data_IF_554426333795
#
_entry.id   IF_554426333795
#
_cell.length_a   1.000
_cell.length_b   1.000
_cell.length_c   1.000
_cell.angle_alpha   90.00
_cell.angle_beta   90.00
_cell.angle_gamma   90.00
#
_symmetry.space_group_name_H-M   'P 1'
#
loop_
_entity.id
_entity.type
_entity.pdbx_description
1 polymer ?
#
# COMPACT_ATOMS: atom_id res chain seq x y z
N UNK A 1 20.19 12.07 -2.31
CA UNK A 1 19.63 10.73 -1.80
C UNK A 1 18.79 10.70 -1.41
N UNK A 2 17.25 9.89 -1.89
CA UNK A 2 16.09 10.01 -0.77
C UNK A 2 15.98 8.70 0.06
N UNK A 3 15.88 7.68 -0.12
CA UNK A 3 15.94 6.72 1.11
C UNK A 3 16.80 6.00 0.53
N UNK A 4 17.15 5.07 1.31
CA UNK A 4 18.25 4.32 1.25
C UNK A 4 17.69 2.82 2.21
N UNK A 5 17.51 1.12 1.61
CA UNK A 5 17.20 0.10 2.37
C UNK A 5 17.72 -1.25 2.07
N UNK A 6 18.10 -1.77 3.06
CA UNK A 6 19.36 -2.97 2.70
C UNK A 6 18.06 -4.39 2.67
N UNK A 7 17.75 -4.94 1.38
CA UNK A 7 17.03 -5.58 1.47
C UNK A 7 17.96 -7.03 1.39
N UNK A 8 18.19 -8.23 1.13
CA UNK A 8 18.52 -9.64 1.32
C UNK A 8 20.46 -9.28 1.15
N UNK A 9 20.71 -8.16 1.90
CA UNK A 9 22.04 -7.77 1.30
C UNK A 9 22.45 -7.13 1.13
N UNK A 10 21.76 -6.65 0.30
CA UNK A 10 22.04 -5.61 -0.53
C UNK A 10 21.38 -3.87 0.02
N UNK A 11 22.39 -3.33 -0.37
CA UNK A 11 21.96 -1.89 -0.13
C UNK A 11 21.34 -1.08 -1.39
N UNK A 12 19.91 -1.12 -1.40
CA UNK A 12 19.62 -0.39 -2.42
C UNK A 12 19.26 0.96 -2.48
N UNK A 13 19.50 2.25 -3.06
CA UNK A 13 18.78 3.86 -3.45
C UNK A 13 18.47 4.13 -4.02
N UNK A 14 17.49 4.58 -3.76
CA UNK A 14 16.40 5.44 -4.19
C UNK A 14 16.76 7.10 -4.29
N UNK A 15 17.05 7.96 -5.55
CA UNK A 15 16.85 9.22 -5.35
C UNK A 15 15.86 9.67 -5.44
N UNK A 16 15.68 11.56 -5.27
CA UNK A 16 14.10 11.97 -5.29
C UNK A 16 13.59 11.81 -6.89
N UNK A 17 14.33 11.76 -8.15
CA UNK A 17 13.61 11.08 -9.01
C UNK A 17 12.94 9.87 -9.26
N UNK A 18 13.53 8.80 -8.98
CA UNK A 18 13.12 7.47 -8.53
C UNK A 18 11.73 7.32 -7.66
N UNK A 19 12.04 8.31 -6.54
CA UNK A 19 10.58 8.53 -5.80
C UNK A 19 9.63 9.11 -6.18
N UNK A 20 10.15 9.98 -6.89
CA UNK A 20 8.70 11.08 -8.00
C UNK A 20 7.98 10.17 -8.91
N UNK A 21 8.79 9.10 -9.62
CA UNK A 21 8.56 8.64 -10.54
C UNK A 21 7.36 7.54 -9.77
N UNK A 22 8.16 6.55 -8.61
CA UNK A 22 7.25 5.55 -8.24
C UNK A 22 5.97 6.15 -7.19
N UNK A 23 6.08 7.25 -7.05
CA UNK A 23 4.57 8.09 -6.36
C UNK A 23 4.06 8.42 -7.54
N UNK A 24 3.73 8.88 -8.49
CA UNK A 24 3.25 9.46 -9.22
C UNK A 24 2.79 7.77 -9.88
N UNK A 25 3.44 6.75 -10.42
CA UNK A 25 3.05 5.58 -10.73
C UNK A 25 2.04 4.87 -9.60
N UNK A 26 2.08 5.13 -8.41
CA UNK A 26 0.92 4.80 -7.56
C UNK A 26 -0.35 5.04 -7.70
N UNK A 27 -0.12 6.62 -8.12
CA UNK A 27 -1.12 7.68 -7.93
C UNK A 27 -1.79 7.86 -9.06
N UNK A 28 -1.61 7.15 -10.00
CA UNK A 28 -2.32 7.10 -11.75
C UNK A 28 -2.50 5.24 -10.93
N UNK A 29 -2.13 4.41 -10.95
CA UNK A 29 -2.61 3.82 -10.91
C UNK A 29 -3.92 3.38 -10.01
N UNK A 30 -3.83 4.05 -8.86
CA UNK A 30 -4.74 3.91 -8.34
C UNK A 30 -6.21 5.27 -8.89
N UNK A 31 -6.40 5.90 -9.37
CA UNK A 31 -6.87 6.35 -10.47
C UNK A 31 -7.43 5.60 -11.97
N UNK A 32 -6.89 4.65 -12.07
CA UNK A 32 -7.11 3.80 -13.53
C UNK A 32 -8.14 2.92 -12.90
N UNK A 33 -7.95 2.20 -11.06
CA UNK A 33 -8.49 1.53 -10.53
C UNK A 33 -9.57 1.89 -9.87
N UNK A 34 -10.25 3.24 -10.27
CA UNK A 34 -11.62 3.95 -9.58
C UNK A 34 -11.40 4.55 -8.64
N UNK A 35 -10.46 4.97 -8.14
CA UNK A 35 -10.20 5.65 -6.58
C UNK A 35 -11.22 6.86 -6.56
N UNK A 36 -11.58 7.18 -5.74
CA UNK A 36 -11.81 8.50 -5.72
C UNK A 36 -11.78 9.61 -4.57
N UNK A 37 -11.39 10.84 -4.52
CA UNK A 37 -11.22 11.79 -3.85
C UNK A 37 -11.79 11.60 -2.53
N UNK A 38 -11.09 11.53 -1.49
CA UNK A 38 -11.79 11.84 -0.08
C UNK A 38 -11.60 10.12 0.17
N UNK A 39 -11.48 9.01 -0.21
CA UNK A 39 -11.58 8.02 0.10
C UNK A 39 -10.76 7.51 0.98
N UNK A 40 -10.83 6.36 1.93
CA UNK A 40 -9.85 6.07 2.95
C UNK A 40 -9.34 4.53 2.37
N UNK A 41 -7.71 4.37 2.26
CA UNK A 41 -7.41 3.33 2.31
C UNK A 41 -6.63 3.08 3.27
N UNK A 42 -6.28 1.39 3.19
CA UNK A 42 -5.64 0.82 3.95
C UNK A 42 -4.63 0.45 3.48
N UNK A 43 -3.47 0.42 4.30
CA UNK A 43 -1.80 -0.39 3.82
C UNK A 43 -1.49 -1.17 4.79
N UNK A 44 -1.24 -2.45 4.53
CA UNK A 44 -0.57 -3.67 5.44
C UNK A 44 0.71 -3.86 4.38
N UNK A 45 1.81 -3.22 4.78
CA UNK A 45 2.80 -3.54 4.57
C UNK A 45 3.72 -3.52 5.41
N UNK A 46 4.88 -4.45 5.43
CA UNK A 46 6.03 -3.92 6.04
C UNK A 46 7.13 -2.57 5.71
N UNK A 47 8.10 -2.66 6.12
CA UNK A 47 8.99 -0.90 6.10
C UNK A 47 9.78 -1.24 4.85
N UNK A 48 9.05 -1.44 3.61
CA UNK A 48 10.16 -1.38 2.53
C UNK A 48 9.64 0.13 2.06
N UNK A 49 10.71 0.35 0.78
CA UNK A 49 10.28 1.67 0.12
C UNK A 49 8.58 1.93 -0.48
N UNK A 50 8.45 0.39 -0.93
CA UNK A 50 7.22 0.52 -1.40
C UNK A 50 5.55 1.00 -1.07
N UNK A 51 6.07 0.93 0.12
CA UNK A 51 4.95 1.60 1.65
C UNK A 51 4.81 2.92 1.35
N UNK A 52 6.19 3.52 1.34
CA UNK A 52 6.11 5.01 1.10
C UNK A 52 6.20 6.26 -0.08
N UNK A 53 5.99 5.18 -1.24
CA UNK A 53 5.80 5.41 -2.29
C UNK A 53 4.15 5.23 -2.64
N UNK A 54 3.43 4.34 -2.21
CA UNK A 54 2.20 4.16 -2.08
C UNK A 54 1.31 4.89 -1.00
N UNK A 55 1.92 4.84 -0.20
CA UNK A 55 1.36 6.43 0.90
C UNK A 55 1.22 7.41 0.07
N UNK A 56 2.17 7.81 -0.21
CA UNK A 56 2.15 9.18 -1.01
C UNK A 56 1.14 9.95 -2.33
N UNK A 57 1.36 8.40 -3.32
CA UNK A 57 0.61 8.23 -4.30
C UNK A 57 -0.82 8.43 -3.64
N UNK A 58 -1.12 7.54 -2.68
CA UNK A 58 -2.63 7.36 -2.24
C UNK A 58 -2.81 9.60 -1.46
N UNK A 59 -2.31 10.12 -0.88
CA UNK A 59 -2.26 11.38 -0.54
C UNK A 59 -2.36 12.00 -1.68
N UNK A 60 -1.58 12.19 -2.76
CA UNK A 60 -1.63 12.88 -4.11
C UNK A 60 -3.02 12.54 -4.75
N UNK A 61 -3.38 12.03 -5.04
CA UNK A 61 -5.11 11.89 -5.60
C UNK A 61 -6.08 12.11 -4.51
N UNK A 62 -5.25 13.00 -3.55
CA UNK A 62 -6.63 13.53 -2.47
C UNK A 62 -7.49 12.67 -1.40
N UNK A 63 -7.01 10.90 -1.29
CA UNK A 63 -7.37 9.85 -0.37
C UNK A 63 -6.69 10.19 0.80
N UNK A 64 -7.47 9.45 1.80
CA UNK A 64 -6.39 9.59 3.22
C UNK A 64 -5.75 8.15 3.45
N UNK A 65 -4.78 7.76 4.57
CA UNK A 65 -4.39 6.60 4.59
C UNK A 65 -4.63 6.00 5.88
N UNK A 66 -4.89 4.63 6.17
CA UNK A 66 -4.31 3.87 7.44
C UNK A 66 -3.47 3.03 7.38
N UNK A 67 -2.09 3.14 7.75
CA UNK A 67 -1.22 2.33 8.16
C UNK A 67 -1.81 1.17 9.26
N UNK A 68 -1.20 0.13 8.49
CA UNK A 68 -1.60 -1.04 9.96
C UNK A 68 -0.68 -2.57 9.52
N UNK A 69 0.12 -2.99 10.54
CA UNK A 69 0.73 -3.69 10.49
C UNK A 69 0.52 -5.39 9.95
N UNK A 70 1.15 -6.28 9.16
CA UNK A 70 1.15 -7.02 8.22
C UNK A 70 1.13 -8.49 9.72
N UNK A 71 1.59 -8.29 10.46
CA UNK A 71 1.60 -9.23 11.88
C UNK A 71 0.46 -8.78 12.64
N UNK A 72 -0.39 -8.44 12.25
CA UNK A 72 -2.07 -7.89 13.39
C UNK A 72 -2.76 -9.09 12.95
N UNK A 73 -3.64 -9.27 13.98
CA UNK A 73 -4.50 -10.42 13.64
C UNK A 73 -5.71 -9.78 12.82
N UNK A 74 -6.36 -10.75 11.97
CA UNK A 74 -7.18 -10.61 10.88
C UNK A 74 -8.47 -9.71 11.21
N UNK A 75 -8.74 -9.59 12.59
CA UNK A 75 -9.87 -9.55 13.12
C UNK A 75 -9.77 -7.81 13.55
N UNK A 76 -8.70 -7.46 14.33
CA UNK A 76 -8.04 -6.11 14.56
C UNK A 76 -7.87 -5.02 12.99
N UNK A 77 -7.36 -5.79 11.92
CA UNK A 77 -7.33 -5.42 10.71
C UNK A 77 -9.09 -5.13 9.98
N UNK A 78 -9.74 -6.35 10.05
CA UNK A 78 -11.16 -5.94 9.67
C UNK A 78 -11.61 -4.81 10.36
N UNK A 79 -11.78 -4.80 11.85
CA UNK A 79 -12.45 -3.46 12.30
C UNK A 79 -11.80 -2.40 12.17
N UNK A 80 -10.75 -2.22 11.90
CA UNK A 80 -9.46 -1.04 11.66
C UNK A 80 -10.46 -0.62 10.16
N UNK A 81 -10.55 -1.50 9.63
CA UNK A 81 -10.64 -1.27 7.91
C UNK A 81 -12.22 -0.07 7.84
N UNK A 82 -13.24 -1.09 8.50
CA UNK A 82 -14.76 -0.82 8.70
C UNK A 82 -14.64 0.46 9.09
N UNK A 83 -13.86 0.50 10.00
CA UNK A 83 -14.37 1.83 11.12
C UNK A 83 -13.83 2.79 9.99
N UNK A 84 -12.73 2.88 9.03
CA UNK A 84 -12.68 3.72 8.55
C UNK A 84 -13.38 4.13 7.19
N UNK A 85 -14.19 2.60 7.26
CA UNK A 85 -15.08 2.92 5.97
C UNK A 85 -13.77 2.96 4.51
N UNK A 86 -13.25 1.86 4.78
CA UNK A 86 -11.99 1.37 3.29
C UNK A 86 -12.54 0.74 2.61
N UNK A 87 -11.86 2.00 1.37
CA UNK A 87 -12.76 1.65 -0.37
C UNK A 87 -11.93 0.36 -0.58
N UNK A 88 -10.76 0.25 -0.34
CA UNK A 88 -9.09 -0.08 -0.66
C UNK A 88 -8.54 -0.44 0.43
N UNK A 89 -7.89 -1.37 -0.01
CA UNK A 89 -6.47 -1.83 0.82
C UNK A 89 -5.15 -2.48 0.45
N UNK A 90 -3.66 -1.80 0.14
CA UNK A 90 -2.78 -2.03 -0.58
C UNK A 90 -1.93 -2.93 0.49
N UNK A 91 -2.40 -3.97 0.24
CA UNK A 91 -1.56 -5.15 0.36
C UNK A 91 -0.09 -6.11 0.40
N UNK A 92 0.49 -5.83 1.04
CA UNK A 92 1.85 -6.30 0.56
C UNK A 92 2.38 -7.45 -0.38
N UNK A 93 1.56 -8.49 -0.16
CA UNK A 93 1.78 -9.93 -1.62
C UNK A 93 0.64 -10.73 -1.25
N UNK A 94 0.81 -12.16 -1.75
CA UNK A 94 -0.44 -12.60 -2.02
C UNK A 94 -0.79 -13.26 -0.70
N UNK A 95 0.15 -13.45 0.47
CA UNK A 95 -0.31 -13.98 2.27
C UNK A 95 -1.09 -13.01 2.16
N UNK A 96 -1.04 -11.54 2.29
CA UNK A 96 -1.56 -10.40 2.81
C UNK A 96 -3.00 -10.48 1.94
N UNK A 97 -3.27 -11.13 1.06
CA UNK A 97 -4.64 -10.94 -0.30
C UNK A 97 -5.45 -11.86 1.19
N UNK A 98 -4.66 -13.29 0.36
CA UNK A 98 -5.93 -14.17 1.27
C UNK A 98 -6.16 -14.47 2.63
N UNK A 99 -5.03 -13.65 3.28
CA UNK A 99 -5.32 -13.26 4.84
C UNK A 99 -6.81 -12.32 4.78
N UNK A 100 -6.92 -11.31 4.09
CA UNK A 100 -7.57 -10.50 4.01
C UNK A 100 -9.11 -10.53 3.07
N UNK A 101 -8.72 -11.92 2.19
CA UNK A 101 -9.97 -12.46 1.53
C UNK A 101 -10.93 -13.25 2.18
N UNK A 102 -10.06 -13.89 3.46
CA UNK A 102 -10.54 -14.71 3.97
C UNK A 102 -11.48 -13.95 5.56
N UNK A 103 -11.20 -12.87 5.75
CA UNK A 103 -11.43 -11.90 6.53
C UNK A 103 -13.35 -11.76 6.70
N UNK A 104 -14.04 -11.68 7.69
CA UNK A 104 -15.71 -11.96 7.28
C UNK A 104 -15.78 -10.22 7.74
N UNK A 105 -16.64 -9.95 6.68
CA UNK A 105 -17.12 -8.38 7.03
C UNK A 105 -16.55 -7.38 5.68
N UNK A 106 -14.84 -7.71 5.44
CA UNK A 106 -14.32 -7.14 4.40
C UNK A 106 -14.92 -7.03 2.81
N UNK A 107 -15.44 -5.52 2.91
CA UNK A 107 -15.95 -5.32 1.37
C UNK A 107 -14.72 -4.18 0.78
N UNK A 108 -13.73 -4.24 1.13
CA UNK A 108 -12.78 -3.14 0.85
C UNK A 108 -12.16 -4.07 -0.97
N UNK A 109 -11.83 -3.29 -1.60
CA UNK A 109 -11.36 -4.24 -3.04
C UNK A 109 -9.63 -4.13 -2.23
N UNK A 110 -9.30 -5.28 -2.12
CA UNK A 110 -7.51 -5.58 -2.34
C UNK A 110 -6.73 -5.27 -3.07
N UNK A 111 -6.00 -4.63 -3.06
CA UNK A 111 -4.46 -4.55 -4.30
C UNK A 111 -3.32 -4.58 -3.68
N UNK A 112 -2.47 -5.95 -4.22
CA UNK A 112 -1.31 -6.15 -3.79
C UNK A 112 -0.51 -4.53 -4.38
N UNK A 113 0.91 -4.16 -3.09
CA UNK A 113 1.59 -3.38 -3.47
C UNK A 113 2.69 -3.52 -4.56
N UNK A 114 2.57 -4.81 -5.40
CA UNK A 114 3.27 -5.47 -6.14
C UNK A 114 3.57 -4.47 -7.18
N UNK A 115 3.81 -3.10 -7.42
CA UNK A 115 4.79 -2.40 -7.88
C UNK A 115 5.82 -3.67 -8.01
N UNK A 116 6.39 -4.65 -8.94
CA UNK A 116 7.01 -5.63 -9.92
C UNK A 116 8.65 -4.18 -9.97
N UNK A 117 8.85 -3.91 -8.95
CA UNK A 117 10.25 -3.53 -8.65
C UNK A 117 10.87 -4.14 -8.81
N UNK A 118 10.71 -5.41 -8.97
CA UNK A 118 11.78 -6.24 -9.09
C UNK A 118 12.46 -6.44 -10.62
N UNK A 119 12.95 -5.34 -10.71
CA UNK A 119 13.98 -5.25 -12.10
C UNK A 119 15.03 -6.03 -11.95
N UNK A 120 15.56 -7.00 -12.36
CA UNK A 120 17.46 -7.26 -12.28
C UNK A 120 17.74 -8.23 -11.22
#
# INVERSE_FOLDING_TARGET
MAIREKAYGICQTYNWQDYLRYVRQAGLGLIALGFRRGEAVGLITDNHPEWLFSELGVQAVGCVTLNLFTSAVVERLSASLNRIRATFVIVQDQEQVDKMIAAPGNSAMCVTSSLSIRRG
#
